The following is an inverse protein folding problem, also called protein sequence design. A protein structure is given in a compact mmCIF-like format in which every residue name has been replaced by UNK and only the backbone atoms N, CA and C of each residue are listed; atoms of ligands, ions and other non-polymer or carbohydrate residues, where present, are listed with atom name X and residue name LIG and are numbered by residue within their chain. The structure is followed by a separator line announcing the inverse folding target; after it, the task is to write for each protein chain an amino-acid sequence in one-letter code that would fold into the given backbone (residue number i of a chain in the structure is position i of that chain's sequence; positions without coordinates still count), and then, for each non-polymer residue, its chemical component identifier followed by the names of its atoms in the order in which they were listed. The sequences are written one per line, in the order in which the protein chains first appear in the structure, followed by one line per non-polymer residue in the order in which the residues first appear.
data_IF_847719239658
#
_entry.id   IF_847719239658
#
_cell.length_a   1.000
_cell.length_b   1.000
_cell.length_c   1.000
_cell.angle_alpha   90.00
_cell.angle_beta   90.00
_cell.angle_gamma   90.00
#
_symmetry.space_group_name_H-M   'P 1'
#
loop_
_entity.id
_entity.type
_entity.pdbx_description
1 polymer ?
#
# COMPACT_ATOMS: atom_id res chain seq x y z
N UNK A 1 -5.45 -7.82 37.95
CA UNK A 1 -5.11 -7.45 36.59
C UNK A 1 -6.19 -7.60 35.71
N UNK A 2 -5.60 -6.52 35.00
CA UNK A 2 -6.33 -5.84 34.02
C UNK A 2 -6.58 -7.15 32.27
N UNK A 3 -6.79 -8.20 32.66
CA UNK A 3 -7.77 -8.65 31.31
C UNK A 3 -7.89 -8.32 30.10
N UNK A 4 -8.67 -7.04 30.40
CA UNK A 4 -9.52 -5.82 29.88
C UNK A 4 -8.32 -5.60 28.90
N UNK A 5 -7.05 -4.95 29.29
CA UNK A 5 -6.44 -3.76 28.04
C UNK A 5 -5.42 -5.03 27.33
N UNK A 6 -5.13 -5.90 27.63
CA UNK A 6 -4.54 -6.90 26.71
C UNK A 6 -5.45 -7.36 25.29
N UNK A 7 -6.89 -7.95 26.11
CA UNK A 7 -7.32 -8.48 25.15
C UNK A 7 -7.94 -7.11 23.97
N UNK A 8 -8.20 -6.07 23.78
CA UNK A 8 -8.42 -4.62 23.60
C UNK A 8 -7.11 -4.68 22.51
N UNK A 9 -5.62 -4.33 23.33
CA UNK A 9 -4.53 -4.33 22.51
C UNK A 9 -4.57 -5.20 21.09
N UNK A 10 -4.66 -6.46 21.44
CA UNK A 10 -4.62 -7.53 20.76
C UNK A 10 -5.86 -7.47 19.70
N UNK A 11 -6.83 -7.11 19.90
CA UNK A 11 -7.71 -6.79 18.63
C UNK A 11 -7.10 -5.38 18.11
N UNK A 12 -6.91 -4.65 18.41
CA UNK A 12 -6.20 -3.57 17.78
C UNK A 12 -5.25 -3.93 16.98
N UNK A 13 -4.12 -4.40 17.46
CA UNK A 13 -3.07 -5.32 16.48
C UNK A 13 -3.26 -5.70 15.24
N UNK A 14 -4.55 -6.77 15.68
CA UNK A 14 -5.08 -7.80 14.74
C UNK A 14 -5.78 -6.87 13.65
N UNK A 15 -6.62 -5.56 13.48
CA UNK A 15 -6.79 -4.99 12.82
C UNK A 15 -6.01 -4.17 11.75
N UNK A 16 -5.07 -3.88 12.72
CA UNK A 16 -3.56 -3.45 11.63
C UNK A 16 -3.08 -4.20 11.11
N UNK A 17 -2.47 -5.52 11.36
CA UNK A 17 -2.08 -6.70 11.18
C UNK A 17 -2.34 -7.03 9.71
N UNK A 18 -3.87 -7.01 9.21
CA UNK A 18 -4.74 -7.31 8.03
C UNK A 18 -4.48 -5.69 7.50
N UNK A 19 -4.57 -4.64 7.78
CA UNK A 19 -4.87 -3.74 7.07
C UNK A 19 -3.48 -3.43 6.20
N UNK A 20 -2.81 -3.88 7.42
CA UNK A 20 -0.90 -3.54 6.43
C UNK A 20 -0.68 -4.23 5.03
N UNK A 21 -1.16 -5.58 5.13
CA UNK A 21 -1.39 -6.28 3.92
C UNK A 21 -1.92 -5.97 2.66
N UNK A 22 -2.98 -5.22 3.00
CA UNK A 22 -4.02 -4.49 1.74
C UNK A 22 -3.61 -3.42 1.76
N UNK A 23 -2.61 -2.86 2.22
CA UNK A 23 -2.38 -1.42 1.79
C UNK A 23 -0.92 -1.36 1.17
N UNK A 24 -0.29 -2.22 1.45
CA UNK A 24 1.18 -2.94 0.80
C UNK A 24 0.75 -3.18 -0.51
N UNK A 25 -0.33 -3.93 -0.63
CA UNK A 25 -0.86 -4.56 -2.26
C UNK A 25 -1.28 -3.37 -3.00
N UNK A 26 -1.91 -2.07 -2.48
CA UNK A 26 -2.97 -1.30 -2.91
C UNK A 26 -1.51 -0.19 -3.65
N UNK A 27 0.04 -0.45 -2.49
CA UNK A 27 0.82 0.28 -3.18
C UNK A 27 1.76 -0.14 -4.00
N UNK A 28 1.73 -1.38 -4.22
CA UNK A 28 2.41 -2.38 -5.43
C UNK A 28 1.53 -1.84 -6.60
N UNK A 29 0.02 -1.97 -6.46
CA UNK A 29 -0.96 -2.18 -7.25
C UNK A 29 -0.60 -1.03 -8.37
N UNK A 30 -1.01 0.82 -7.28
CA UNK A 30 -0.89 1.83 -7.60
C UNK A 30 0.49 1.98 -9.02
N UNK A 31 1.50 1.39 -8.38
CA UNK A 31 3.03 1.52 -9.06
C UNK A 31 2.61 0.95 -10.22
N UNK A 32 2.28 -0.18 -10.05
CA UNK A 32 2.53 -1.16 -11.48
C UNK A 32 1.04 -0.70 -12.64
N UNK A 33 0.44 -0.21 -12.11
CA UNK A 33 -0.53 0.94 -13.11
C UNK A 33 0.18 1.62 -13.34
N UNK A 34 0.46 2.54 -12.85
CA UNK A 34 1.23 3.92 -13.36
C UNK A 34 2.89 3.31 -14.29
N UNK A 35 3.17 2.06 -13.93
CA UNK A 35 4.60 1.72 -14.69
C UNK A 35 3.98 1.11 -16.01
N UNK A 36 3.41 0.47 -16.02
CA UNK A 36 2.54 0.17 -17.51
C UNK A 36 2.19 0.88 -18.02
N UNK A 37 1.08 2.06 -17.95
CA UNK A 37 0.50 3.30 -18.43
C UNK A 37 1.66 3.80 -19.26
N UNK A 38 2.78 4.02 -18.51
CA UNK A 38 4.26 5.62 -18.64
C UNK A 38 4.78 4.27 -19.90
N UNK A 39 4.94 2.79 -19.71
CA UNK A 39 5.40 2.06 -20.74
C UNK A 39 4.81 1.92 -22.06
N UNK A 40 3.42 2.03 -21.79
CA UNK A 40 2.52 1.68 -23.17
C UNK A 40 2.98 3.01 -24.07
N UNK A 41 2.33 4.40 -22.84
CA UNK A 41 2.80 5.94 -23.44
C UNK A 41 3.95 5.95 -24.65
N UNK A 42 4.64 5.45 -24.14
CA UNK A 42 6.24 5.58 -24.24
C UNK A 42 6.13 4.63 -26.01
N UNK A 43 5.73 3.58 -25.55
CA UNK A 43 5.63 2.41 -26.65
C UNK A 43 4.97 2.60 -28.23
N UNK A 44 3.44 3.80 -27.65
CA UNK A 44 2.79 3.74 -28.84
C UNK A 44 3.11 4.99 -29.27
N UNK A 45 4.02 6.20 -28.74
CA UNK A 45 4.70 7.45 -29.05
C UNK A 45 5.92 6.88 -30.25
N UNK A 46 6.65 5.54 -29.80
CA UNK A 46 7.89 5.33 -30.61
C UNK A 46 6.92 4.63 -31.94
N UNK A 47 5.58 4.14 -32.16
CA UNK A 47 5.19 3.25 -32.97
C UNK A 47 4.91 4.47 -34.17
N UNK A 48 4.41 5.56 -33.27
CA UNK A 48 3.94 6.75 -34.16
C UNK A 48 4.77 7.63 -34.82
N UNK A 49 6.20 7.56 -34.04
CA UNK A 49 7.27 8.56 -34.47
C UNK A 49 8.16 7.71 -36.32
N UNK A 50 7.78 6.55 -35.95
CA UNK A 50 8.63 5.24 -37.19
C UNK A 50 7.79 5.36 -37.97
N UNK A 51 6.33 5.28 -38.05
CA UNK A 51 5.36 5.75 -39.21
C UNK A 51 5.18 6.71 -40.09
N UNK A 52 5.65 7.75 -39.04
CA UNK A 52 5.96 9.47 -39.50
C UNK A 52 7.13 9.59 -40.22
N UNK A 53 8.41 8.94 -39.70
CA UNK A 53 9.56 8.77 -40.57
C UNK A 53 9.71 8.26 -41.65
N UNK A 54 8.59 6.97 -41.97
CA UNK A 54 8.42 6.53 -42.76
C UNK A 54 8.03 7.13 -44.22
N UNK A 55 6.44 8.23 -43.41
CA UNK A 55 6.24 8.25 -44.62
C UNK A 55 6.66 10.02 -44.99
N UNK A 56 7.65 10.43 -44.24
CA UNK A 56 8.73 11.57 -44.92
C UNK A 56 9.37 11.16 -45.44
N UNK A 57 10.48 9.50 -45.25
CA UNK A 57 11.19 8.95 -46.29
C UNK A 57 10.72 8.78 -47.84
N UNK A 58 9.42 8.44 -47.57
CA UNK A 58 8.67 8.11 -48.80
C UNK A 58 8.11 9.62 -49.68
N UNK A 59 7.78 10.67 -48.78
CA UNK A 59 7.54 11.98 -49.44
C UNK A 59 8.81 12.06 -50.43
N UNK A 60 9.96 11.99 -49.41
CA UNK A 60 11.47 12.35 -50.33
C UNK A 60 11.79 11.98 -51.28
N UNK A 61 11.39 10.78 -51.79
CA UNK A 61 11.81 9.46 -52.63
C UNK A 61 11.04 9.98 -53.72
N UNK A 62 9.24 10.46 -53.93
CA UNK A 62 8.71 10.98 -54.87
C UNK A 62 9.67 12.51 -55.29
N UNK A 63 10.26 12.42 -56.18
CA UNK A 63 10.38 13.59 -56.74
C UNK A 63 9.89 14.28 -57.49
N UNK A 64 8.53 14.61 -57.11
CA UNK A 64 7.55 15.53 -58.13
C UNK A 64 6.53 16.26 -57.16
N UNK A 65 7.43 17.74 -57.77
CA UNK A 65 6.76 19.28 -57.31
C UNK A 65 6.32 19.32 -56.25
N UNK A 66 6.46 20.74 -55.49
CA UNK A 66 6.51 21.27 -54.32
C UNK A 66 5.07 22.10 -54.08
N UNK A 67 3.74 21.43 -54.51
CA UNK A 67 2.63 22.24 -53.83
C UNK A 67 1.73 21.80 -52.72
N UNK A 68 2.52 21.26 -51.94
CA UNK A 68 1.63 21.20 -50.60
C UNK A 68 2.33 21.68 -49.50
N UNK A 69 1.48 23.11 -49.35
CA UNK A 69 2.26 23.58 -48.00
C UNK A 69 2.43 22.69 -47.25
N UNK A 70 3.55 22.54 -46.60
CA UNK A 70 3.98 21.98 -45.29
C UNK A 70 2.77 23.27 -44.02
N UNK A 71 2.10 22.06 -43.87
CA UNK A 71 1.08 22.83 -43.49
C UNK A 71 2.27 23.35 -41.59
N UNK A 72 1.68 24.63 -41.39
CA UNK A 72 2.46 24.74 -40.01
C UNK A 72 1.98 24.45 -39.03
N UNK A 73 1.04 23.48 -38.71
CA UNK A 73 0.43 22.44 -38.04
C UNK A 73 0.96 21.07 -37.75
N UNK A 74 2.26 20.93 -38.49
CA UNK A 74 2.94 19.71 -38.57
C UNK A 74 3.48 19.73 -36.73
N UNK A 75 2.85 18.63 -36.35
CA UNK A 75 3.48 18.22 -34.78
C UNK A 75 4.20 18.16 -34.63
N UNK A 76 5.45 18.66 -33.95
CA UNK A 76 6.45 18.79 -33.89
C UNK A 76 7.05 17.22 -32.87
N UNK A 77 7.13 16.00 -33.88
CA UNK A 77 6.89 14.31 -33.04
C UNK A 77 8.27 14.68 -32.33
N UNK A 78 9.27 14.83 -32.40
CA UNK A 78 10.91 15.10 -31.76
C UNK A 78 10.65 15.77 -30.33
N UNK A 79 9.74 16.79 -30.66
CA UNK A 79 9.83 17.33 -28.94
C UNK A 79 8.71 16.84 -28.36
N UNK A 80 7.83 16.33 -28.99
CA UNK A 80 6.86 15.47 -28.39
C UNK A 80 7.12 14.12 -27.62
N UNK A 81 8.40 13.50 -28.21
CA UNK A 81 9.13 12.54 -27.84
C UNK A 81 9.99 12.90 -26.97
N UNK A 82 10.49 13.82 -26.84
CA UNK A 82 11.51 14.16 -26.29
C UNK A 82 10.76 14.36 -24.78
N UNK A 83 9.52 15.55 -24.67
CA UNK A 83 9.39 15.62 -23.84
C UNK A 83 8.25 14.53 -22.81
N UNK A 84 8.19 14.01 -23.19
CA UNK A 84 7.40 12.51 -22.92
C UNK A 84 8.29 12.09 -22.36
N UNK A 85 9.84 11.49 -22.85
CA UNK A 85 10.68 11.04 -22.50
C UNK A 85 11.31 11.64 -20.72
N UNK A 86 11.26 13.08 -21.12
CA UNK A 86 11.51 13.48 -19.85
C UNK A 86 10.56 13.24 -18.24
N UNK A 87 9.28 13.36 -19.37
CA UNK A 87 8.13 12.88 -18.54
C UNK A 87 8.74 12.06 -17.53
N UNK A 88 8.58 10.94 -18.68
CA UNK A 88 8.94 9.20 -17.74
C UNK A 88 9.94 9.44 -16.84
N UNK A 89 10.84 10.19 -17.37
CA UNK A 89 12.33 9.59 -16.50
C UNK A 89 11.94 10.45 -15.18
N UNK A 90 11.01 11.43 -15.23
CA UNK A 90 10.70 12.45 -13.76
C UNK A 90 9.93 11.23 -13.16
N UNK A 91 8.87 10.52 -13.88
CA UNK A 91 7.46 9.38 -12.79
C UNK A 91 8.63 8.29 -12.55
N UNK A 92 9.51 8.03 -13.57
CA UNK A 92 10.54 6.70 -13.14
C UNK A 92 11.14 7.13 -11.29
N UNK A 93 11.77 8.40 -11.43
CA UNK A 93 12.77 8.70 -10.30
C UNK A 93 11.45 9.37 -9.27
N UNK A 94 10.01 9.70 -9.45
CA UNK A 94 8.91 9.24 -8.31
C UNK A 94 8.71 8.04 -7.66
N UNK A 95 8.88 7.39 -8.50
CA UNK A 95 8.48 5.64 -8.59
C UNK A 95 9.27 5.00 -7.51
N UNK A 96 11.01 5.70 -8.24
CA UNK A 96 11.89 4.79 -6.81
C UNK A 96 11.98 5.26 -5.52
N UNK A 97 11.41 6.70 -5.71
CA UNK A 97 11.24 7.20 -4.25
C UNK A 97 10.21 6.57 -3.37
N UNK A 98 8.83 6.30 -4.07
CA UNK A 98 8.03 5.82 -3.66
C UNK A 98 8.16 4.56 -3.10
N UNK A 99 9.22 3.79 -4.14
CA UNK A 99 9.39 2.21 -3.41
C UNK A 99 10.70 2.35 -2.09
N UNK A 100 10.96 3.64 -1.95
CA UNK A 100 12.30 3.25 -1.22
C UNK A 100 11.35 3.95 0.30
N UNK A 101 10.56 4.89 0.09
CA UNK A 101 9.92 5.40 1.23
C UNK A 101 8.61 5.29 1.32
N UNK A 102 7.94 4.58 0.65
CA UNK A 102 6.41 3.84 0.85
C UNK A 102 6.07 2.48 0.96
N UNK A 103 6.88 1.54 0.11
CA UNK A 103 6.71 0.19 -0.06
C UNK A 103 7.28 -0.09 0.78
N UNK A 104 8.81 0.29 0.75
CA UNK A 104 9.99 -0.63 1.73
C UNK A 104 9.60 -0.36 3.14
N UNK A 105 8.92 0.69 3.86
CA UNK A 105 8.32 1.17 4.68
C UNK A 105 7.18 0.09 5.25
N UNK A 106 6.21 0.07 4.61
CA UNK A 106 5.19 -0.80 4.58
C UNK A 106 5.93 -2.59 4.75
N UNK A 107 7.00 -3.05 4.20
CA UNK A 107 7.49 -4.16 4.14
C UNK A 107 8.21 -4.46 5.26
N UNK A 108 8.74 -3.78 5.96
CA UNK A 108 9.15 -3.30 7.35
C UNK A 108 8.44 -3.49 8.63
N UNK A 109 7.04 -2.50 8.47
CA UNK A 109 6.45 -2.79 9.55
C UNK A 109 5.12 -4.35 9.43
N UNK A 110 5.58 -4.80 7.71
CA UNK A 110 4.60 -5.96 8.13
C UNK A 110 5.12 -7.00 8.18
N UNK A 111 6.86 -7.41 8.17
CA UNK A 111 8.20 -8.17 8.86
C UNK A 111 7.48 -7.87 10.65
N UNK A 112 7.60 -6.53 11.37
CA UNK A 112 7.40 -6.25 11.97
C UNK A 112 5.82 -7.04 13.19
N UNK A 113 4.74 -6.71 12.32
CA UNK A 113 3.64 -7.49 12.71
C UNK A 113 3.82 -9.13 12.57
N UNK A 114 4.42 -9.48 11.67
CA UNK A 114 4.56 -11.20 11.71
C UNK A 114 5.25 -11.39 12.92
N UNK A 115 6.05 -10.71 13.53
CA UNK A 115 7.06 -11.25 14.45
C UNK A 115 6.11 -11.26 15.83
N UNK A 116 5.31 -10.20 16.09
CA UNK A 116 4.54 -9.78 17.00
C UNK A 116 3.20 -11.11 17.40
N UNK A 117 2.70 -11.16 15.98
CA UNK A 117 1.65 -12.27 15.71
C UNK A 117 1.89 -13.71 15.90
N UNK A 118 3.42 -14.02 16.10
CA UNK A 118 4.06 -14.98 16.68
C UNK A 118 4.06 -15.42 17.80
N UNK A 119 4.23 -14.10 18.23
CA UNK A 119 4.28 -14.15 19.67
C UNK A 119 3.06 -14.60 20.55
N UNK A 120 1.80 -13.88 19.77
CA UNK A 120 0.49 -13.60 20.38
C UNK A 120 -0.20 -15.49 19.98
N UNK A 121 0.53 -16.12 19.25
CA UNK A 121 -0.34 -17.34 18.57
C UNK A 121 0.99 -18.41 19.26
N UNK A 122 1.97 -18.36 19.95
CA UNK A 122 2.52 -18.76 21.31
C UNK A 122 2.01 -18.25 22.53
N UNK A 123 1.65 -17.38 23.21
CA UNK A 123 0.36 -17.08 24.64
C UNK A 123 -0.37 -18.00 24.09
N UNK A 124 -1.65 -18.28 22.74
CA UNK A 124 -2.88 -18.76 22.53
C UNK A 124 -2.37 -20.36 22.94
N UNK A 125 -1.38 -20.80 22.22
CA UNK A 125 -0.68 -22.09 22.30
C UNK A 125 -0.71 -22.61 23.75
N UNK A 126 0.25 -21.83 24.49
CA UNK A 126 0.27 -21.91 26.17
C UNK A 126 -0.82 -22.20 26.82
N UNK A 127 -2.04 -21.23 26.37
CA UNK A 127 -3.25 -20.91 27.00
C UNK A 127 -4.18 -22.36 26.59
N UNK A 128 -3.63 -22.96 25.89
CA UNK A 128 -4.55 -24.07 25.63
C UNK A 128 -4.29 -25.20 26.60
N UNK A 129 -2.39 -25.08 25.95
CA UNK A 129 -1.97 -26.29 27.30
C UNK A 129 -1.93 -26.46 28.57
N UNK A 130 -2.29 -25.08 28.94
CA UNK A 130 -3.18 -24.88 30.59
C UNK A 130 -4.08 -25.59 30.65
N UNK A 131 -4.92 -25.03 29.50
CA UNK A 131 -6.02 -25.63 30.00
C UNK A 131 -6.38 -27.24 29.93
N UNK A 132 -5.77 -27.64 29.30
CA UNK A 132 -5.86 -29.00 28.97
C UNK A 132 -4.87 -29.41 30.17
N UNK A 133 -3.97 -29.20 31.00
CA UNK A 133 -3.25 -29.67 32.32
C UNK A 133 -4.46 -28.97 33.24
N UNK A 134 -5.05 -28.39 33.30
CA UNK A 134 -6.23 -28.00 34.32
C UNK A 134 -7.18 -28.90 34.14
N UNK A 135 -8.01 -29.34 33.43
CA UNK A 135 -8.82 -30.09 32.95
C UNK A 135 -8.28 -32.10 33.30
N UNK A 136 -7.00 -31.87 32.95
CA UNK A 136 -6.50 -33.41 33.51
C UNK A 136 -6.48 -33.25 35.08
N UNK A 137 -5.74 -32.37 35.84
CA UNK A 137 -5.79 -32.40 37.23
C UNK A 137 -7.83 -32.12 38.02
N UNK A 138 -8.45 -31.99 37.10
CA UNK A 138 -9.79 -31.90 37.68
C UNK A 138 -10.37 -33.11 37.67
N UNK A 139 -10.05 -34.53 36.58
CA UNK A 139 -10.15 -35.78 36.11
C UNK A 139 -9.66 -36.25 37.55
N UNK A 140 -8.17 -35.94 37.86
CA UNK A 140 -7.36 -36.19 39.50
C UNK A 140 -8.58 -35.71 40.09
N UNK A 141 -8.88 -34.76 40.30
CA UNK A 141 -9.50 -34.29 41.58
C UNK A 141 -11.08 -35.33 42.54
N UNK A 142 -11.43 -35.20 41.09
CA UNK A 142 -12.98 -36.50 41.17
C UNK A 142 -12.70 -37.69 40.96
N UNK A 143 -11.52 -38.23 41.11
CA UNK A 143 -10.86 -39.38 40.87
C UNK A 143 -10.69 -40.01 42.53
N UNK A 144 -10.06 -38.56 43.16
CA UNK A 144 -9.52 -39.11 44.65
C UNK A 144 -11.05 -39.57 45.46
N UNK A 145 -12.58 -39.59 45.20
CA UNK A 145 -13.76 -39.15 45.69
C UNK A 145 -14.24 -40.63 45.45
N UNK A 146 -13.70 -41.48 44.09
CA UNK A 146 -14.34 -43.08 44.04
C UNK A 146 -13.44 -44.09 44.50
N UNK A 147 -12.13 -44.00 44.47
CA UNK A 147 -11.55 -45.22 44.99
C UNK A 147 -10.07 -45.39 45.86
N UNK A 148 -10.29 -46.03 46.64
CA UNK A 148 -8.95 -45.93 47.71
C UNK A 148 -7.90 -46.87 47.75
N UNK A 149 -7.87 -47.55 46.53
CA UNK A 149 -6.45 -48.89 46.52
C UNK A 149 -5.28 -48.20 45.75
N UNK A 150 -4.91 -47.18 45.11
CA UNK A 150 -3.98 -46.76 44.60
C UNK A 150 -3.30 -45.33 45.08
N UNK A 151 -3.74 -44.93 46.23
CA UNK A 151 -3.62 -43.60 46.68
C UNK A 151 -2.27 -42.86 46.36
N UNK A 152 -1.37 -43.42 46.57
CA UNK A 152 0.25 -43.29 46.10
C UNK A 152 0.47 -42.76 44.84
N UNK A 153 0.44 -43.42 43.80
CA UNK A 153 0.73 -43.36 42.82
C UNK A 153 0.23 -42.50 42.06
N UNK A 154 -1.32 -41.88 42.30
CA UNK A 154 -2.22 -41.32 42.07
C UNK A 154 -2.13 -39.82 42.56
N UNK A 155 -1.79 -39.82 43.59
CA UNK A 155 -0.88 -38.24 44.36
C UNK A 155 0.10 -38.25 43.88
N UNK A 156 1.29 -38.64 43.87
CA UNK A 156 2.28 -38.56 42.80
C UNK A 156 1.95 -38.06 41.41
N UNK A 157 1.03 -38.04 40.50
CA UNK A 157 0.80 -37.78 39.21
C UNK A 157 -0.04 -36.34 39.53
N UNK A 158 -0.55 -36.35 40.25
CA UNK A 158 -2.01 -34.81 40.85
C UNK A 158 -0.65 -33.92 40.84
N UNK A 159 0.51 -34.32 41.68
CA UNK A 159 1.67 -33.45 42.64
C UNK A 159 2.06 -32.94 41.08
N UNK A 160 2.77 -33.88 40.32
CA UNK A 160 3.48 -33.64 39.11
C UNK A 160 2.38 -32.38 38.21
N UNK A 161 1.23 -32.81 37.85
CA UNK A 161 0.41 -31.98 37.22
C UNK A 161 0.40 -30.32 37.89
N UNK A 162 0.49 -30.50 39.21
CA UNK A 162 0.04 -29.08 39.78
C UNK A 162 1.50 -28.35 39.62
N UNK A 163 2.55 -29.05 39.50
CA UNK A 163 4.09 -28.61 39.69
C UNK A 163 4.49 -27.70 37.90
N UNK A 164 3.66 -28.77 37.02
CA UNK A 164 3.76 -28.03 35.66
C UNK A 164 2.77 -26.97 35.17
N UNK A 165 1.60 -27.18 35.68
CA UNK A 165 0.84 -25.87 35.92
C UNK A 165 1.05 -24.69 35.94
N UNK A 166 1.78 -24.77 37.48
CA UNK A 166 2.30 -23.69 38.51
C UNK A 166 3.43 -23.04 37.93
N UNK A 167 4.65 -23.76 37.00
CA UNK A 167 5.39 -23.76 35.62
C UNK A 167 4.69 -23.03 34.46
N UNK A 168 3.73 -23.49 33.85
CA UNK A 168 3.43 -22.67 32.47
C UNK A 168 2.68 -21.48 32.59
N UNK A 169 1.83 -21.17 34.85
CA UNK A 169 1.09 -20.10 34.67
C UNK A 169 2.19 -18.85 34.85
N UNK A 170 2.89 -19.07 35.88
CA UNK A 170 4.61 -18.49 35.83
C UNK A 170 4.92 -18.20 33.98
N UNK A 171 5.31 -18.71 33.69
CA UNK A 171 6.04 -18.65 31.75
C UNK A 171 4.63 -17.89 31.30
N UNK A 172 3.06 -18.32 31.51
CA UNK A 172 2.23 -17.46 30.87
C UNK A 172 2.00 -16.23 31.19
N UNK A 173 2.05 -16.20 32.58
CA UNK A 173 2.14 -14.45 33.21
C UNK A 173 3.40 -13.41 32.62
N UNK A 174 4.72 -14.13 33.04
CA UNK A 174 5.77 -13.18 32.16
C UNK A 174 5.49 -12.89 30.65
N UNK A 175 4.60 -14.00 29.66
CA UNK A 175 4.95 -13.65 28.35
C UNK A 175 3.43 -12.51 28.07
N UNK A 176 2.82 -12.28 29.09
CA UNK A 176 1.30 -11.97 28.73
C UNK A 176 1.53 -10.46 29.14
N UNK A 177 2.52 -10.37 30.20
CA UNK A 177 3.56 -8.51 30.85
C UNK A 177 3.93 -8.59 29.31
N UNK A 178 5.23 -9.22 29.03
CA UNK A 178 6.26 -8.37 27.79
C UNK A 178 5.47 -8.37 26.54
N UNK A 179 3.48 -9.12 26.07
CA UNK A 179 3.29 -9.12 25.35
C UNK A 179 2.50 -7.46 25.46
N UNK A 180 2.10 -7.13 26.42
CA UNK A 180 1.22 -6.35 26.62
C UNK A 180 1.97 -5.09 26.40
N UNK A 181 3.50 -4.81 27.21
CA UNK A 181 4.66 -3.70 27.01
C UNK A 181 4.57 -3.78 25.21
N UNK A 182 4.76 -4.77 24.44
CA UNK A 182 4.96 -4.13 23.14
C UNK A 182 4.06 -4.08 22.81
N UNK A 183 2.84 -4.43 22.84
CA UNK A 183 1.70 -3.63 21.66
C UNK A 183 1.56 -3.18 22.42
N UNK A 184 1.67 -1.82 23.41
CA UNK A 184 1.39 -0.47 24.15
C UNK A 184 2.71 0.05 22.64
N UNK A 185 3.78 -0.23 23.19
CA UNK A 185 5.23 0.60 22.23
C UNK A 185 4.98 0.18 20.91
N UNK A 186 4.69 -0.88 20.03
CA UNK A 186 3.60 -1.01 19.07
C UNK A 186 2.85 -0.15 18.55
N UNK A 187 1.93 0.27 19.09
CA UNK A 187 0.95 0.95 18.77
C UNK A 187 1.29 2.50 18.97
N UNK A 188 2.54 2.80 19.37
CA UNK A 188 3.02 4.42 19.52
C UNK A 188 3.43 4.13 18.21
N UNK A 189 4.39 3.43 17.83
CA UNK A 189 5.32 3.41 16.90
C UNK A 189 4.65 3.03 15.45
N UNK A 190 3.43 2.60 15.72
CA UNK A 190 2.19 2.37 14.41
C UNK A 190 1.90 4.29 13.99
N UNK A 191 1.54 4.67 15.05
CA UNK A 191 1.22 6.05 15.11
C UNK A 191 2.23 6.97 14.74
N UNK A 192 3.44 7.24 15.15
CA UNK A 192 4.34 8.15 14.40
C UNK A 192 5.04 7.58 13.07
N UNK A 193 4.78 6.00 12.76
CA UNK A 193 4.60 5.36 11.09
C UNK A 193 4.03 5.84 10.11
N UNK A 194 2.27 6.52 11.07
CA UNK A 194 1.67 6.76 10.21
C UNK A 194 1.61 7.96 9.77
N UNK A 195 2.38 8.94 10.95
CA UNK A 195 2.37 10.39 10.23
C UNK A 195 3.06 10.45 8.84
N UNK A 196 4.74 9.62 9.02
CA UNK A 196 5.68 9.97 8.07
C UNK A 196 5.45 9.31 7.30
N UNK A 197 4.75 8.10 7.07
CA UNK A 197 4.43 7.35 6.09
C UNK A 197 3.83 8.18 5.22
N UNK A 198 2.27 8.57 5.62
CA UNK A 198 1.22 9.10 5.01
C UNK A 198 1.82 10.46 4.28
N UNK A 199 2.51 11.53 4.81
CA UNK A 199 2.98 12.33 4.14
C UNK A 199 4.04 11.85 3.10
N UNK A 200 5.16 10.67 2.85
CA UNK A 200 5.50 10.37 2.56
C UNK A 200 4.89 10.21 0.78
N UNK A 201 3.88 9.11 1.32
CA UNK A 201 2.76 8.63 0.41
C UNK A 201 2.23 9.62 -0.56
N UNK A 202 1.65 10.71 0.45
CA UNK A 202 0.41 11.66 -0.21
C UNK A 202 1.41 12.62 -0.79
N UNK A 203 2.79 13.29 -0.80
CA UNK A 203 3.43 14.24 -1.72
C UNK A 203 4.02 13.73 -2.48
N UNK A 204 4.46 12.08 -2.67
CA UNK A 204 5.11 11.35 -3.87
C UNK A 204 3.86 11.48 -5.02
N UNK A 205 3.00 10.59 -4.34
CA UNK A 205 1.43 10.64 -5.10
C UNK A 205 1.11 11.88 -6.05
N UNK A 206 1.19 13.11 -5.15
CA UNK A 206 0.84 14.58 -5.75
C UNK A 206 1.89 15.08 -6.89
N UNK A 207 3.31 14.43 -6.42
CA UNK A 207 4.31 14.89 -7.41
C UNK A 207 4.30 14.05 -8.89
N UNK A 208 3.78 12.99 -8.90
CA UNK A 208 3.79 12.24 -10.10
C UNK A 208 2.43 12.64 -10.80
N UNK A 209 1.62 12.79 -9.74
CA UNK A 209 0.29 13.15 -10.53
C UNK A 209 0.24 14.63 -11.37
N UNK A 210 1.11 16.07 -10.25
CA UNK A 210 1.62 17.32 -11.05
C UNK A 210 2.58 17.08 -12.10
N UNK A 211 3.28 15.85 -12.50
CA UNK A 211 4.62 15.44 -13.40
C UNK A 211 3.52 15.43 -14.42
N UNK A 212 2.57 14.32 -14.69
CA UNK A 212 1.46 13.89 -15.53
C UNK A 212 0.62 15.25 -16.11
N UNK A 213 0.25 15.63 -15.15
CA UNK A 213 -0.39 17.08 -15.57
C UNK A 213 0.25 17.95 -16.17
N UNK A 214 1.23 17.95 -16.12
CA UNK A 214 2.01 19.67 -16.07
C UNK A 214 2.60 18.95 -17.77
N UNK A 215 3.17 17.30 -17.95
CA UNK A 215 3.22 17.52 -18.95
C UNK A 215 2.04 17.26 -20.46
N UNK A 216 0.99 17.03 -20.07
CA UNK A 216 -0.46 17.59 -20.44
C UNK A 216 -0.91 18.86 -20.50
N UNK A 217 0.03 19.80 -19.71
CA UNK A 217 -0.49 21.14 -19.97
C UNK A 217 0.34 21.68 -20.69
N UNK A 218 1.64 21.59 -20.60
CA UNK A 218 3.16 22.41 -21.06
C UNK A 218 3.63 21.64 -22.17
N UNK A 219 3.02 20.71 -22.77
CA UNK A 219 3.41 19.79 -24.08
C UNK A 219 2.71 20.53 -24.97
N UNK A 220 2.98 21.92 -25.90
CA UNK A 220 2.12 22.24 -26.97
C UNK A 220 1.38 21.57 -28.21
N UNK A 221 2.73 20.29 -28.05
CA UNK A 221 2.36 19.08 -29.24
C UNK A 221 1.05 18.61 -28.74
N UNK A 222 1.21 17.94 -27.64
CA UNK A 222 0.30 17.22 -27.13
C UNK A 222 -1.06 18.50 -27.30
N UNK A 223 -0.87 19.47 -26.67
CA UNK A 223 -2.67 20.48 -27.58
C UNK A 223 -3.00 20.35 -28.19
N UNK A 224 -1.76 20.51 -29.66
CA UNK A 224 -2.60 20.53 -30.79
C UNK A 224 -3.17 19.27 -31.03
N UNK A 225 -2.67 17.87 -30.51
CA UNK A 225 -3.00 16.51 -31.08
C UNK A 225 -4.23 16.88 -30.58
N UNK A 226 -4.81 16.97 -29.36
CA UNK A 226 -6.07 16.92 -28.54
C UNK A 226 -7.12 18.14 -29.20
N UNK A 227 -7.10 19.55 -29.46
CA UNK A 227 -7.66 20.09 -30.40
C UNK A 227 -7.70 20.22 -31.52
N UNK A 228 -7.22 19.21 -32.43
CA UNK A 228 -7.01 18.91 -33.85
C UNK A 228 -8.96 17.77 -33.70
N UNK A 229 -8.75 17.17 -33.02
CA UNK A 229 -10.21 16.19 -33.07
C UNK A 229 -11.35 16.99 -32.68
N UNK A 230 -11.49 18.22 -32.16
CA UNK A 230 -12.47 18.71 -31.78
C UNK A 230 -12.86 20.23 -32.43
N UNK A 231 -12.55 20.35 -33.67
CA UNK A 231 -13.18 21.73 -33.95
C UNK A 231 -12.87 21.55 -35.70
N UNK A 232 -14.13 21.81 -36.26
CA UNK A 232 -14.60 22.06 -37.49
C UNK A 232 -13.91 24.00 -37.60
N UNK A 233 -12.28 24.36 -37.40
CA UNK A 233 -12.07 25.46 -38.00
C UNK A 233 -12.08 26.58 -37.08
N UNK A 234 -12.58 26.34 -35.84
CA UNK A 234 -12.65 27.69 -35.07
C UNK A 234 -11.98 27.08 -33.78
N UNK A 235 -10.06 27.51 -33.31
CA UNK A 235 -9.88 27.41 -32.20
C UNK A 235 -9.95 27.90 -30.85
N UNK A 236 -11.18 27.73 -30.40
CA UNK A 236 -11.75 28.82 -29.39
C UNK A 236 -10.97 28.23 -27.99
N UNK A 237 -9.96 29.07 -27.80
CA UNK A 237 -8.82 29.81 -26.79
C UNK A 237 -9.41 29.47 -25.59
N UNK A 238 -11.16 29.10 -25.57
CA UNK A 238 -11.23 28.70 -24.33
C UNK A 238 -12.47 27.62 -24.00
N UNK A 239 -11.53 26.66 -24.82
CA UNK A 239 -12.22 25.02 -24.80
C UNK A 239 -11.89 24.82 -22.76
N UNK A 240 -12.69 25.06 -22.20
CA UNK A 240 -12.09 24.48 -20.81
C UNK A 240 -11.85 23.57 -20.87
N UNK A 241 -10.00 23.01 -20.56
CA UNK A 241 -9.46 21.60 -20.58
C UNK A 241 -10.44 21.26 -19.94
N UNK A 242 -10.66 19.84 -20.21
CA UNK A 242 -10.92 18.28 -18.81
C UNK A 242 -9.77 18.51 -17.65
N UNK A 243 -10.27 19.75 -16.83
CA UNK A 243 -9.78 20.62 -15.54
C UNK A 243 -11.00 20.53 -15.02
N UNK A 244 -11.36 19.73 -14.22
CA UNK A 244 -12.03 19.91 -12.92
C UNK A 244 -10.86 20.80 -11.86
N UNK A 245 -11.17 22.00 -11.17
CA UNK A 245 -10.42 21.88 -10.12
C UNK A 245 -10.33 21.18 -9.12
N UNK A 246 -11.00 20.27 -9.05
CA UNK A 246 -10.81 18.58 -8.56
C UNK A 246 -9.67 17.74 -8.88
N UNK A 247 -9.24 17.54 -10.00
CA UNK A 247 -8.44 16.95 -10.38
C UNK A 247 -7.57 15.55 -9.63
N UNK A 248 -7.34 16.08 -8.22
CA UNK A 248 -6.85 15.53 -7.18
C UNK A 248 -7.85 14.53 -6.26
N UNK A 249 -8.74 15.13 -6.26
CA UNK A 249 -10.50 14.82 -5.97
C UNK A 249 -10.35 13.63 -6.86
N UNK A 250 -10.53 13.92 -7.78
CA UNK A 250 -11.33 13.04 -8.92
C UNK A 250 -10.42 11.86 -9.60
N UNK A 251 -8.69 11.90 -9.39
CA UNK A 251 -7.74 11.24 -9.38
C UNK A 251 -8.07 10.26 -7.79
N UNK A 252 -8.25 10.96 -6.52
CA UNK A 252 -8.57 9.52 -5.72
C UNK A 252 -9.83 9.28 -5.61
N UNK A 253 -10.57 9.40 -5.80
CA UNK A 253 -12.00 9.08 -5.90
C UNK A 253 -11.80 8.01 -7.19
N UNK A 254 -11.39 7.74 -8.59
CA UNK A 254 -11.69 7.04 -9.51
C UNK A 254 -10.32 6.01 -9.70
N UNK A 255 -9.41 6.50 -9.14
CA UNK A 255 -7.61 5.81 -9.41
C UNK A 255 -7.00 5.25 -8.41
N UNK A 256 -8.00 6.38 -6.94
CA UNK A 256 -6.61 5.64 -5.40
C UNK A 256 -7.33 4.88 -4.52
N UNK A 257 -7.26 3.66 -5.04
CA UNK A 257 -7.99 2.48 -3.47
C UNK A 257 -7.32 2.96 -2.05
N UNK A 258 -6.03 3.59 -2.30
CA UNK A 258 -5.63 3.64 -1.00
C UNK A 258 -6.42 4.96 -0.07
N UNK A 259 -7.05 6.02 -0.56
CA UNK A 259 -7.57 6.79 -0.03
C UNK A 259 -8.89 6.26 0.90
N UNK A 260 -9.63 4.66 0.04
CA UNK A 260 -10.75 4.06 0.90
C UNK A 260 -9.88 3.34 1.48
N UNK A 261 -8.69 2.72 1.90
CA UNK A 261 -8.37 2.22 2.98
C UNK A 261 -7.64 2.99 4.40
N UNK A 262 -6.92 4.20 3.98
CA UNK A 262 -7.21 5.45 5.20
C UNK A 262 -7.96 5.70 5.66
N UNK A 263 -8.67 5.82 5.12
CA UNK A 263 -10.83 6.24 5.87
C UNK A 263 -10.65 4.98 6.57
N UNK A 264 -11.02 3.55 6.80
CA UNK A 264 -11.37 2.50 6.44
C UNK A 264 -10.30 2.33 7.92
N UNK A 265 -9.01 2.46 7.90
CA UNK A 265 -7.83 2.74 8.89
C UNK A 265 -8.16 3.57 10.07
N UNK A 266 -8.99 4.62 10.12
CA UNK A 266 -9.24 5.55 10.60
C UNK A 266 -8.06 6.45 11.43
N UNK A 267 -7.22 6.80 10.14
CA UNK A 267 -6.29 8.01 10.24
C UNK A 267 -6.49 9.04 10.44
N UNK A 268 -6.53 9.55 11.82
CA UNK A 268 -6.85 11.09 11.60
C UNK A 268 -7.33 11.96 10.96
N UNK A 269 -8.50 12.46 11.26
CA UNK A 269 -9.53 13.59 10.83
C UNK A 269 -8.61 14.75 9.45
N UNK A 270 -8.85 14.26 8.53
CA UNK A 270 -7.89 14.45 7.03
C UNK A 270 -8.64 15.63 6.57
N UNK A 271 -10.03 16.33 7.35
CA UNK A 271 -10.08 17.69 7.36
C UNK A 271 -9.61 18.74 7.86
N UNK A 272 -8.70 18.17 8.81
CA UNK A 272 -7.60 19.15 9.66
C UNK A 272 -6.40 19.35 8.88
N UNK A 273 -6.15 18.52 8.06
CA UNK A 273 -4.84 18.55 7.07
C UNK A 273 -4.83 19.24 6.00
N UNK A 274 -6.27 19.71 5.68
CA UNK A 274 -6.44 20.68 4.61
C UNK A 274 -6.55 22.17 5.24
#
# INVERSE_FOLDING_TARGET
MNRGNLNENEKIFDGIHSNVESLLYSCLSYKNKITIFLSNSIATMNCFYRILEQDVREIKKSRESPTMAFNPLTINIFSLNSHMRKMFINVQNELKYFDSSVVHSLIQLKTMCGKIKKTINHKERMERKLGSLEHELSLYINYKDVNMGSHQRVEKHRQRTINRISKYNARQKTLSKVLEQNLDVFQQMFRDFLDVWFINYYFTTLRIAATLHGFSWNCPELRKIGLSGCTNGVIDQNLSPISKSNIVECFHENQDLVMGEIENLKITDFLNFM
#
